data_IF_215389404906
#
_entry.id   IF_215389404906
#
_cell.length_a   1.000
_cell.length_b   1.000
_cell.length_c   1.000
_cell.angle_alpha   90.00
_cell.angle_beta   90.00
_cell.angle_gamma   90.00
#
_symmetry.space_group_name_H-M   'P 1'
#
loop_
_entity.id
_entity.type
_entity.pdbx_description
1 polymer ?
#
# COMPACT_ATOMS: atom_id res chain seq x y z
N UNK A 1 2.36 -7.09 4.72
CA UNK A 1 2.76 -5.79 3.94
C UNK A 1 3.70 -4.78 5.25
N UNK A 2 3.04 -4.51 6.29
CA UNK A 2 3.65 -3.69 7.36
C UNK A 2 5.02 -4.47 7.52
N UNK A 3 4.94 -5.58 7.98
CA UNK A 3 5.96 -6.09 8.95
C UNK A 3 7.36 -6.09 7.49
N UNK A 4 6.73 -6.33 6.23
CA UNK A 4 7.41 -6.65 5.04
C UNK A 4 8.57 -5.34 4.47
N UNK A 5 7.49 -4.47 4.73
CA UNK A 5 8.32 -3.05 4.16
C UNK A 5 9.45 -2.62 5.83
N UNK A 6 8.30 -2.81 6.85
CA UNK A 6 9.30 -2.61 8.64
C UNK A 6 10.75 -3.69 8.22
N UNK A 7 10.71 -4.61 7.65
CA UNK A 7 11.59 -5.50 7.73
C UNK A 7 13.24 -5.07 6.43
N UNK A 8 12.68 -4.32 5.31
CA UNK A 8 13.33 -3.70 4.73
C UNK A 8 13.93 -2.49 5.09
N UNK A 9 13.35 -1.35 6.18
CA UNK A 9 13.63 -0.66 6.64
C UNK A 9 12.94 0.42 5.58
N UNK A 10 11.94 0.26 5.50
CA UNK A 10 11.38 0.92 4.34
C UNK A 10 10.06 2.13 5.32
N UNK A 11 10.15 3.29 5.32
CA UNK A 11 9.57 4.39 6.02
C UNK A 11 8.18 4.35 5.06
N UNK A 12 6.95 3.68 5.74
CA UNK A 12 5.89 3.79 5.45
C UNK A 12 4.51 4.71 6.45
N UNK A 13 3.28 4.86 5.86
CA UNK A 13 2.44 5.55 6.96
C UNK A 13 1.48 4.58 6.65
N UNK A 14 1.03 3.92 7.94
CA UNK A 14 0.10 2.86 8.49
C UNK A 14 -1.32 3.98 8.37
N UNK A 15 -2.06 3.89 7.02
CA UNK A 15 -4.09 4.33 7.07
C UNK A 15 -4.75 3.14 7.41
N UNK A 16 -5.53 3.46 8.54
CA UNK A 16 -6.50 2.41 8.89
C UNK A 16 -8.03 2.80 7.77
N UNK A 17 -8.18 1.85 7.49
CA UNK A 17 -9.53 2.14 6.39
C UNK A 17 -10.87 2.05 6.89
N UNK A 18 -10.97 1.66 7.99
CA UNK A 18 -11.79 1.85 9.07
C UNK A 18 -11.74 3.07 9.76
N UNK A 19 -11.33 4.14 9.97
CA UNK A 19 -11.06 5.45 10.06
C UNK A 19 -10.75 6.36 9.36
N UNK A 20 -9.95 5.93 8.51
CA UNK A 20 -9.61 6.77 7.54
C UNK A 20 -10.30 6.95 6.32
N UNK A 21 -12.12 7.28 6.17
CA UNK A 21 -12.65 6.95 4.90
C UNK A 21 -12.06 7.50 4.26
N UNK A 22 -11.41 8.59 3.82
CA UNK A 22 -10.58 9.46 2.45
C UNK A 22 -9.14 8.40 2.04
N UNK A 23 -8.89 7.77 2.96
CA UNK A 23 -7.64 6.64 2.44
C UNK A 23 -8.59 5.40 1.61
N UNK A 24 -10.37 5.24 2.23
CA UNK A 24 -11.00 4.10 1.78
C UNK A 24 -11.64 4.95 0.62
N UNK A 25 -11.94 5.71 0.39
CA UNK A 25 -12.57 6.51 -1.04
C UNK A 25 -11.07 6.53 -2.04
N UNK A 26 -10.20 7.11 -2.11
CA UNK A 26 -9.30 6.66 -2.58
C UNK A 26 -8.83 5.43 -2.81
N UNK A 27 -8.48 4.73 -2.19
CA UNK A 27 -8.66 3.14 -2.60
C UNK A 27 -9.70 2.35 -3.72
N UNK A 28 -10.99 2.79 -3.51
CA UNK A 28 -12.07 2.49 -3.97
C UNK A 28 -12.11 3.23 -5.19
N UNK A 29 -11.91 4.41 -5.29
CA UNK A 29 -11.30 5.36 -6.68
C UNK A 29 -10.32 4.72 -7.30
N UNK A 30 -9.51 3.93 -6.94
CA UNK A 30 -7.87 3.29 -7.40
C UNK A 30 -8.58 2.44 -7.75
N UNK A 31 -10.01 1.59 -8.03
CA UNK A 31 -10.44 0.33 -8.11
C UNK A 31 -9.68 -0.86 -7.02
N UNK A 32 -9.38 -0.37 -6.28
CA UNK A 32 -8.81 -1.30 -5.14
C UNK A 32 -10.39 -1.75 -4.22
N UNK A 33 -10.54 -2.66 -4.06
CA UNK A 33 -11.61 -3.86 -3.46
C UNK A 33 -11.15 -4.13 -2.72
N UNK A 34 -10.18 -4.35 -1.96
CA UNK A 34 -9.65 -5.27 -0.90
C UNK A 34 -7.97 -4.91 -0.86
N UNK A 35 -8.48 -4.57 1.19
CA UNK A 35 -6.63 -4.89 1.46
C UNK A 35 -5.74 -6.25 1.55
N UNK A 36 -5.01 -6.22 1.55
CA UNK A 36 -3.92 -4.89 1.63
C UNK A 36 -3.48 -3.87 0.67
N UNK A 37 -3.29 -2.96 0.99
CA UNK A 37 -2.68 -2.20 -0.58
C UNK A 37 -1.78 -1.16 -0.15
N UNK A 38 -0.86 -0.80 -0.97
CA UNK A 38 0.03 -0.02 -0.99
C UNK A 38 0.35 1.08 -1.86
N UNK A 39 0.69 2.22 -1.53
CA UNK A 39 0.49 3.30 -2.27
C UNK A 39 1.87 3.98 -2.39
N UNK A 40 2.77 3.85 -3.74
CA UNK A 40 4.23 4.56 -3.53
C UNK A 40 4.33 4.80 -5.05
N UNK A 41 4.76 6.99 -4.85
CA UNK A 41 4.34 7.83 -5.74
C UNK A 41 3.87 7.95 -7.01
N UNK A 42 2.38 7.31 -6.43
CA UNK A 42 0.83 7.54 -7.43
C UNK A 42 0.77 6.31 -7.72
N UNK A 43 1.72 5.42 -7.99
CA UNK A 43 1.68 3.64 -7.97
C UNK A 43 1.19 3.17 -7.06
N UNK A 44 -0.20 2.33 -7.56
CA UNK A 44 -1.11 1.48 -6.55
C UNK A 44 -0.90 -0.01 -6.55
N UNK A 45 -0.17 -0.34 -5.69
CA UNK A 45 -0.25 -2.51 -5.36
C UNK A 45 -1.19 -2.89 -4.82
N UNK A 46 -2.22 -3.62 -5.26
CA UNK A 46 -3.02 -4.44 -3.91
C UNK A 46 -2.50 -5.71 -4.08
N UNK A 47 -3.05 -5.93 -3.22
CA UNK A 47 -2.29 -7.38 -2.55
C UNK A 47 -0.84 -7.13 -2.27
N UNK A 48 -0.21 -8.33 -2.18
CA UNK A 48 0.72 -8.84 -1.34
C UNK A 48 1.91 -9.75 -2.69
N UNK A 49 2.37 -8.32 -3.68
CA UNK A 49 3.47 -8.86 -4.69
C UNK A 49 4.34 -8.18 -4.03
N UNK A 50 5.51 -9.21 -3.23
CA UNK A 50 6.95 -8.72 -3.35
C UNK A 50 7.52 -8.55 -4.54
N UNK A 51 7.69 -8.93 -5.81
CA UNK A 51 8.15 -8.32 -7.34
C UNK A 51 7.68 -7.07 -7.37
N UNK A 52 6.22 -6.71 -7.20
CA UNK A 52 5.93 -4.85 -7.81
C UNK A 52 6.63 -4.48 -6.80
N UNK A 53 6.25 -4.83 -5.11
CA UNK A 53 6.71 -3.81 -4.44
C UNK A 53 7.80 -3.28 -4.24
N UNK A 54 9.29 -4.61 -4.36
CA UNK A 54 10.57 -3.86 -4.70
C UNK A 54 10.81 -3.44 -5.82
N UNK A 55 9.82 -3.65 -7.05
CA UNK A 55 9.99 -2.69 -7.89
C UNK A 55 9.42 -1.33 -7.96
N UNK A 56 8.29 -0.95 -7.11
CA UNK A 56 8.13 0.27 -6.93
C UNK A 56 9.02 0.97 -5.61
N UNK A 57 9.25 0.12 -5.08
CA UNK A 57 10.62 0.87 -3.91
C UNK A 57 11.97 0.82 -3.97
N UNK A 58 12.45 0.58 -5.73
CA UNK A 58 13.40 0.26 -6.07
C UNK A 58 14.30 -0.29 -5.51
N UNK A 59 14.32 -1.71 -4.75
CA UNK A 59 14.79 -2.75 -4.28
C UNK A 59 15.87 -3.94 -5.12
#
# INVERSE_FOLDING_TARGET
MAEYLTGKGVTFVRKDLMIDEEAREELFSLGVRSAPALMVDGDVVTGFDRARIDALLGL
#
